data_IF_249955151110
#
_entry.id   IF_249955151110
#
_cell.length_a   1.000
_cell.length_b   1.000
_cell.length_c   1.000
_cell.angle_alpha   90.00
_cell.angle_beta   90.00
_cell.angle_gamma   90.00
#
_symmetry.space_group_name_H-M   'P 1'
#
loop_
_entity.id
_entity.type
_entity.pdbx_description
1 polymer ?
#
# COMPACT_ATOMS: atom_id res chain seq x y z
N UNK A 1 -14.97 -3.92 2.41
CA UNK A 1 -14.35 -3.47 3.13
C UNK A 1 -13.98 -2.32 1.99
N UNK A 2 -14.54 -1.15 1.80
CA UNK A 2 -14.26 -0.29 1.42
C UNK A 2 -12.37 0.81 1.99
N UNK A 3 -11.52 0.40 1.29
CA UNK A 3 -10.07 1.06 1.67
C UNK A 3 -9.68 2.23 1.23
N UNK A 4 -10.22 3.14 2.02
CA UNK A 4 -10.16 4.83 1.89
C UNK A 4 -8.28 4.83 1.76
N UNK A 5 -7.27 4.89 0.44
CA UNK A 5 -5.92 5.33 0.50
C UNK A 5 -5.57 6.47 1.00
N UNK A 6 -5.15 6.50 2.04
CA UNK A 6 -4.58 8.26 2.59
C UNK A 6 -3.16 8.54 1.86
N UNK A 7 -3.11 8.59 0.69
CA UNK A 7 -1.74 8.72 -0.12
C UNK A 7 -1.87 10.01 -0.92
N UNK A 8 -3.44 10.74 -1.23
CA UNK A 8 -3.80 11.98 -1.60
C UNK A 8 -5.00 12.41 -0.68
N UNK A 9 -3.73 13.66 0.30
CA UNK A 9 -4.90 14.18 1.38
C UNK A 9 -4.65 15.50 0.71
N UNK A 10 -5.33 15.89 0.12
CA UNK A 10 -6.69 17.01 0.07
C UNK A 10 -7.85 17.20 1.29
N UNK A 11 -7.75 17.92 1.89
CA UNK A 11 -8.80 18.28 3.17
C UNK A 11 -9.82 17.51 2.75
N UNK A 12 -10.37 17.03 1.38
CA UNK A 12 -11.14 16.50 0.95
C UNK A 12 -11.38 14.72 1.53
N UNK A 13 -10.32 14.08 2.08
CA UNK A 13 -10.51 12.89 2.71
C UNK A 13 -11.35 13.19 4.01
N UNK A 14 -10.64 14.06 5.13
CA UNK A 14 -11.43 14.48 6.20
C UNK A 14 -12.83 14.78 6.14
N UNK A 15 -13.16 15.64 5.06
CA UNK A 15 -13.98 16.41 4.68
C UNK A 15 -15.09 15.19 4.57
N UNK A 16 -15.10 14.36 3.61
CA UNK A 16 -15.88 12.87 3.67
C UNK A 16 -16.86 11.91 4.44
N UNK A 17 -15.38 11.93 4.87
CA UNK A 17 -15.84 11.15 6.20
C UNK A 17 -16.35 11.28 7.56
N UNK A 18 -16.13 12.90 7.49
CA UNK A 18 -16.92 13.70 8.48
C UNK A 18 -18.42 13.88 8.09
N UNK A 19 -18.30 14.44 7.27
CA UNK A 19 -19.95 14.75 6.25
C UNK A 19 -20.63 13.25 6.32
N UNK A 20 -20.00 12.46 6.37
CA UNK A 20 -21.06 11.20 6.17
C UNK A 20 -21.24 10.56 7.39
N UNK A 21 -20.58 10.54 8.47
CA UNK A 21 -20.92 10.63 9.90
C UNK A 21 -21.90 11.37 10.77
N UNK A 22 -21.61 12.70 10.07
CA UNK A 22 -22.03 13.94 10.81
C UNK A 22 -23.58 13.88 10.81
N UNK A 23 -23.69 13.23 8.99
CA UNK A 23 -24.91 13.26 8.18
C UNK A 23 -25.89 11.92 8.40
N UNK A 24 -25.17 10.98 9.40
CA UNK A 24 -25.79 9.83 10.18
C UNK A 24 -25.91 8.69 8.88
N UNK A 25 -25.12 9.49 7.54
CA UNK A 25 -25.48 7.79 6.77
C UNK A 25 -24.73 6.55 7.02
N UNK A 26 -23.35 7.02 7.80
CA UNK A 26 -22.78 5.70 8.50
C UNK A 26 -22.12 6.12 9.54
N UNK A 27 -22.05 5.23 10.59
CA UNK A 27 -21.02 5.01 11.73
C UNK A 27 -19.87 4.97 11.57
N UNK A 28 -19.02 4.83 12.47
CA UNK A 28 -17.48 4.33 12.80
C UNK A 28 -17.62 3.25 12.25
N UNK A 29 -17.66 2.57 13.13
CA UNK A 29 -17.62 0.98 12.96
C UNK A 29 -18.01 0.26 11.50
N UNK A 30 -18.68 0.98 10.76
CA UNK A 30 -19.15 0.53 9.32
C UNK A 30 -18.14 0.54 8.49
N UNK A 31 -17.56 1.51 8.93
CA UNK A 31 -16.27 1.56 8.18
C UNK A 31 -14.88 1.12 8.17
N UNK A 32 -13.84 0.51 7.64
CA UNK A 32 -12.70 -0.14 7.75
C UNK A 32 -11.89 0.96 7.08
N UNK A 33 -10.72 1.46 7.85
CA UNK A 33 -9.76 2.51 7.48
C UNK A 33 -8.11 2.36 7.74
N UNK A 34 -7.82 2.33 6.24
CA UNK A 34 -5.98 1.91 6.70
C UNK A 34 -5.25 3.18 6.28
N UNK A 35 -4.43 3.32 6.78
CA UNK A 35 -3.49 4.31 6.33
C UNK A 35 -1.81 3.72 6.51
N UNK A 36 -0.80 4.49 6.42
CA UNK A 36 0.41 3.97 5.87
C UNK A 36 1.50 4.89 6.40
N UNK A 37 2.63 4.25 7.19
CA UNK A 37 3.99 5.40 7.57
C UNK A 37 4.97 4.93 7.05
N UNK A 38 6.07 5.32 6.99
CA UNK A 38 7.60 4.83 6.79
C UNK A 38 8.57 6.14 5.99
N UNK A 39 7.67 6.73 4.63
CA UNK A 39 8.08 7.00 3.77
C UNK A 39 8.14 8.86 4.14
N UNK A 40 8.86 9.25 3.70
CA UNK A 40 8.94 10.79 3.91
C UNK A 40 7.92 11.61 3.24
N UNK A 41 6.89 12.38 4.10
CA UNK A 41 5.83 13.04 3.05
C UNK A 41 6.35 14.43 3.22
N UNK A 42 5.71 15.40 2.60
CA UNK A 42 5.54 16.98 2.68
C UNK A 42 3.99 17.31 3.27
N UNK A 43 3.48 18.55 3.21
CA UNK A 43 2.41 18.85 3.93
C UNK A 43 1.78 19.87 2.55
N UNK A 44 0.77 18.88 1.90
CA UNK A 44 -0.07 20.05 0.88
C UNK A 44 -0.33 20.90 1.33
N UNK A 45 -1.64 20.68 2.59
CA UNK A 45 -1.89 22.02 2.56
C UNK A 45 -0.83 23.26 3.53
N UNK A 46 0.05 23.02 4.07
CA UNK A 46 0.49 24.51 4.28
C UNK A 46 1.48 24.29 3.21
N UNK A 47 1.37 23.41 1.85
CA UNK A 47 2.52 23.30 0.49
C UNK A 47 3.84 23.36 0.94
N UNK A 48 4.32 22.53 1.94
CA UNK A 48 5.43 21.98 2.45
C UNK A 48 5.96 20.60 1.03
N UNK A 49 6.90 20.81 0.66
CA UNK A 49 7.50 19.28 -0.06
C UNK A 49 8.31 19.03 0.95
N UNK A 50 8.54 17.41 0.57
CA UNK A 50 8.97 16.40 2.04
C UNK A 50 10.35 16.60 2.54
N UNK A 51 11.25 17.84 1.83
CA UNK A 51 12.54 18.00 2.33
C UNK A 51 12.49 19.27 3.08
N UNK A 52 11.70 19.86 3.18
CA UNK A 52 10.82 21.21 3.46
C UNK A 52 10.37 21.09 4.80
N UNK A 53 9.19 20.16 4.92
CA UNK A 53 8.90 19.40 6.05
C UNK A 53 9.43 18.66 7.08
N UNK A 54 10.72 18.31 6.06
CA UNK A 54 11.51 17.61 6.87
C UNK A 54 12.16 18.58 7.78
N UNK A 55 12.85 19.92 7.34
CA UNK A 55 13.75 20.40 8.15
C UNK A 55 13.03 21.37 8.91
N UNK A 56 11.36 22.24 8.36
CA UNK A 56 10.60 22.89 8.84
C UNK A 56 10.00 22.40 10.41
N UNK A 57 9.25 21.07 10.35
CA UNK A 57 8.63 20.38 11.02
C UNK A 57 9.24 19.11 11.85
N UNK A 58 9.88 18.34 11.16
CA UNK A 58 10.29 17.25 11.86
C UNK A 58 12.06 17.65 12.40
N UNK A 59 13.20 18.30 12.39
CA UNK A 59 13.91 18.39 12.92
C UNK A 59 13.81 18.97 14.35
N UNK A 60 13.14 19.56 14.38
CA UNK A 60 12.58 20.01 15.61
C UNK A 60 12.11 19.19 16.62
N UNK A 61 11.94 18.15 16.25
CA UNK A 61 11.33 16.97 16.71
C UNK A 61 12.08 15.73 16.91
N UNK A 62 13.45 15.99 16.50
CA UNK A 62 14.47 15.01 16.58
C UNK A 62 14.86 14.22 15.68
N UNK A 63 13.93 14.80 14.48
CA UNK A 63 13.63 13.82 13.21
C UNK A 63 14.70 13.93 12.18
N UNK A 64 15.86 13.59 11.87
CA UNK A 64 16.70 14.60 10.62
C UNK A 64 17.18 13.18 9.50
N UNK A 65 17.63 14.01 8.13
CA UNK A 65 17.84 13.15 6.85
C UNK A 65 18.43 11.61 7.22
N UNK A 66 19.61 11.54 8.37
CA UNK A 66 19.92 10.61 8.39
C UNK A 66 19.27 9.63 9.36
N UNK A 67 18.10 9.83 9.67
CA UNK A 67 16.54 8.86 9.80
C UNK A 67 16.21 8.32 8.58
N UNK A 68 16.24 8.39 7.76
CA UNK A 68 16.11 7.61 6.37
C UNK A 68 17.42 7.25 5.17
N UNK A 69 16.66 6.22 4.73
CA UNK A 69 17.09 5.53 3.75
C UNK A 69 16.83 6.27 2.49
N UNK A 70 17.53 6.27 1.12
CA UNK A 70 16.89 7.12 -0.05
C UNK A 70 17.02 5.53 -1.57
N UNK A 71 16.05 5.47 -1.70
CA UNK A 71 15.84 4.95 -3.16
C UNK A 71 15.04 5.83 -4.18
N UNK A 72 15.69 6.17 -5.40
CA UNK A 72 15.05 6.81 -6.80
C UNK A 72 13.92 7.88 -6.12
N UNK A 73 14.33 8.45 -4.88
CA UNK A 73 13.65 9.66 -4.43
C UNK A 73 13.06 8.82 -3.71
N UNK A 74 12.68 8.38 -2.99
CA UNK A 74 11.81 8.07 -1.76
C UNK A 74 12.82 7.37 -0.53
N UNK A 75 12.23 8.38 0.44
CA UNK A 75 13.11 8.59 1.81
C UNK A 75 12.59 7.24 2.84
N UNK A 76 12.46 6.47 3.13
CA UNK A 76 12.17 5.56 4.31
C UNK A 76 13.30 5.39 5.05
N UNK A 77 12.09 5.12 6.51
CA UNK A 77 12.72 4.50 8.23
C UNK A 77 11.62 3.88 8.24
N UNK A 78 12.59 3.12 9.31
CA UNK A 78 11.67 2.66 10.02
C UNK A 78 11.79 2.89 11.81
N UNK A 79 12.33 4.39 12.22
CA UNK A 79 12.57 4.88 13.47
C UNK A 79 10.80 5.23 13.84
N UNK A 80 10.90 4.79 15.38
CA UNK A 80 9.13 4.49 15.54
C UNK A 80 9.07 5.91 15.91
N UNK A 81 9.59 7.12 16.60
CA UNK A 81 9.38 8.97 16.48
C UNK A 81 8.36 8.94 15.57
N UNK A 82 9.25 8.75 14.15
CA UNK A 82 8.53 9.57 12.96
C UNK A 82 7.22 8.70 12.94
N UNK A 83 7.04 7.55 13.39
CA UNK A 83 5.98 6.23 13.35
C UNK A 83 4.93 7.59 13.77
N UNK A 84 5.33 7.69 15.22
CA UNK A 84 4.85 8.56 16.40
C UNK A 84 3.76 9.58 15.23
N UNK A 85 4.84 10.63 14.82
CA UNK A 85 4.41 11.89 14.42
C UNK A 85 3.51 12.02 13.08
N UNK A 86 3.69 10.54 11.98
CA UNK A 86 2.82 10.21 10.93
C UNK A 86 1.43 9.50 11.61
N UNK A 87 1.43 9.11 12.18
CA UNK A 87 0.09 8.34 13.01
C UNK A 87 -0.95 9.44 13.73
N UNK A 88 -0.03 10.40 14.40
CA UNK A 88 -1.16 11.31 15.09
C UNK A 88 -1.61 12.92 13.85
N UNK A 89 -0.84 12.61 12.89
CA UNK A 89 -1.00 13.60 11.85
C UNK A 89 -1.63 12.55 11.04
N UNK A 90 -1.94 11.35 10.68
CA UNK A 90 -2.79 10.44 10.01
C UNK A 90 -4.49 11.02 10.63
N UNK A 91 -4.37 10.20 12.30
CA UNK A 91 -5.53 10.68 12.74
C UNK A 91 -5.95 12.35 12.72
N UNK A 92 -5.52 12.85 12.62
CA UNK A 92 -5.66 14.54 12.59
C UNK A 92 -6.53 14.62 11.61
N UNK A 93 -5.21 14.08 10.35
CA UNK A 93 -5.98 14.38 9.17
C UNK A 93 -7.18 13.76 8.75
N UNK A 94 -7.78 12.64 9.83
CA UNK A 94 -8.51 11.77 9.15
C UNK A 94 -10.00 11.78 10.10
N UNK A 95 -9.68 12.99 11.12
CA UNK A 95 -10.69 13.04 12.39
C UNK A 95 -11.36 12.31 13.07
N UNK A 96 -10.24 11.14 12.94
CA UNK A 96 -10.16 9.80 13.82
C UNK A 96 -9.45 10.15 15.06
N UNK A 97 -10.09 8.99 15.79
CA UNK A 97 -9.06 8.69 17.26
C UNK A 97 -8.59 7.30 16.73
N UNK A 98 -8.80 6.42 16.07
CA UNK A 98 -8.21 5.27 15.84
C UNK A 98 -8.01 4.68 14.10
N UNK A 99 -6.80 4.03 13.64
CA UNK A 99 -6.84 3.48 12.46
C UNK A 99 -6.77 2.06 12.56
N UNK A 100 -7.94 1.88 11.39
CA UNK A 100 -8.17 -0.06 11.39
C UNK A 100 -6.84 -0.93 11.13
N UNK A 101 -6.25 -0.35 10.78
CA UNK A 101 -4.87 -1.01 9.60
C UNK A 101 -3.87 -0.19 9.42
N UNK A 102 -2.46 0.12 10.43
CA UNK A 102 -1.73 1.46 9.72
C UNK A 102 -0.17 0.36 9.64
N UNK A 103 -0.09 0.46 8.12
CA UNK A 103 1.01 -0.49 7.39
C UNK A 103 2.52 0.70 7.53
N UNK A 104 3.48 -0.34 7.60
CA UNK A 104 5.07 0.02 7.14
C UNK A 104 4.96 -0.03 5.97
N UNK A 105 5.06 1.16 5.22
CA UNK A 105 4.80 1.47 3.97
C UNK A 105 6.44 0.89 3.23
N UNK A 106 7.22 0.41 2.26
CA UNK A 106 8.10 -0.17 1.59
C UNK A 106 9.23 -0.09 2.63
N UNK A 107 9.30 -1.27 3.44
CA UNK A 107 10.45 -1.02 4.45
C UNK A 107 12.08 -2.00 3.47
N UNK A 108 11.78 -2.26 2.25
CA UNK A 108 12.87 -3.01 1.83
C UNK A 108 13.98 -1.68 1.36
N UNK A 109 13.67 -0.43 1.19
CA UNK A 109 14.44 0.75 0.94
C UNK A 109 15.42 0.83 2.37
N UNK A 110 15.15 0.95 3.35
CA UNK A 110 15.80 0.64 4.57
C UNK A 110 16.72 -0.35 4.77
N UNK A 111 15.78 -1.82 4.41
CA UNK A 111 16.69 -3.07 4.39
C UNK A 111 17.95 -3.41 3.55
N UNK A 112 18.00 -2.40 2.19
CA UNK A 112 19.07 -2.34 1.21
C UNK A 112 20.09 -1.55 2.31
N UNK A 113 19.83 -0.67 3.07
CA UNK A 113 21.40 0.38 3.84
C UNK A 113 21.59 -0.32 5.50
N UNK A 114 21.04 -1.33 6.05
CA UNK A 114 21.08 -2.36 6.87
C UNK A 114 21.89 -3.71 6.20
N UNK A 115 22.32 -4.25 7.48
CA UNK A 115 22.65 -5.72 7.53
C UNK A 115 21.22 -6.38 7.55
N UNK A 116 20.98 -8.09 7.95
CA UNK A 116 20.04 -8.45 8.16
C UNK A 116 19.55 -8.21 9.30
N UNK A 117 20.43 -8.77 10.47
CA UNK A 117 20.42 -8.20 11.91
C UNK A 117 19.53 -7.31 12.45
N UNK A 118 20.37 -5.62 11.80
CA UNK A 118 20.10 -4.57 11.99
C UNK A 118 18.49 -4.17 11.86
N UNK A 119 18.52 -4.66 10.54
CA UNK A 119 16.95 -4.58 9.92
C UNK A 119 15.66 -5.32 10.84
N UNK A 120 16.33 -5.96 10.79
CA UNK A 120 15.44 -7.28 12.07
C UNK A 120 15.01 -6.18 13.43
N UNK A 121 16.10 -5.91 13.85
CA UNK A 121 15.86 -5.13 15.51
C UNK A 121 15.60 -3.92 15.11
N UNK A 122 15.49 -3.39 14.00
CA UNK A 122 14.57 -1.83 13.97
C UNK A 122 13.46 -2.54 13.56
N UNK A 123 12.81 -3.23 13.45
CA UNK A 123 11.60 -3.78 13.05
C UNK A 123 11.00 -4.34 14.53
N UNK A 124 11.77 -5.19 15.59
CA UNK A 124 11.37 -5.09 16.89
C UNK A 124 10.77 -4.56 17.47
N UNK A 125 11.84 -3.18 17.05
CA UNK A 125 11.60 -1.86 18.05
C UNK A 125 9.68 -1.43 17.58
N UNK A 126 10.25 -1.02 16.51
CA UNK A 126 9.23 -0.35 15.46
C UNK A 126 7.78 -1.43 16.08
N UNK A 127 7.74 -2.82 15.96
CA UNK A 127 6.78 -3.65 16.26
C UNK A 127 6.21 -2.99 18.05
N UNK A 128 7.45 -3.04 18.65
CA UNK A 128 6.71 -2.79 20.26
C UNK A 128 6.55 -1.38 20.48
N UNK A 129 6.28 0.10 19.20
CA UNK A 129 5.47 1.11 19.49
C UNK A 129 4.30 0.81 18.48
N UNK A 130 4.25 -0.34 17.35
CA UNK A 130 2.72 -0.54 16.76
C UNK A 130 1.94 -1.09 18.16
N UNK A 131 2.78 -2.46 19.35
CA UNK A 131 1.81 -3.20 19.82
C UNK A 131 1.38 -1.95 20.79
N UNK A 132 2.10 -0.61 21.53
CA UNK A 132 1.85 0.06 22.25
C UNK A 132 0.80 0.94 21.74
N UNK A 133 0.72 1.40 20.59
CA UNK A 133 -0.29 1.92 19.73
C UNK A 133 -1.64 0.98 19.55
N UNK A 134 -1.41 0.16 19.47
CA UNK A 134 -2.97 -0.58 19.48
C UNK A 134 -2.61 -0.93 21.32
N UNK A 135 -2.48 -1.42 21.83
CA UNK A 135 -2.78 -1.16 23.60
C UNK A 135 -3.32 0.39 23.88
N UNK A 136 -2.92 1.48 22.99
CA UNK A 136 -3.44 2.57 23.26
C UNK A 136 -4.82 2.97 22.76
N UNK A 137 -5.43 1.45 21.30
CA UNK A 137 -6.38 1.72 20.97
C UNK A 137 -6.43 2.65 19.73
N UNK A 138 -4.79 3.36 19.55
CA UNK A 138 -5.37 3.98 18.64
C UNK A 138 -4.99 3.42 17.13
N UNK A 139 -4.55 2.50 17.13
CA UNK A 139 -4.59 1.04 15.78
C UNK A 139 -5.03 0.35 16.68
N UNK A 140 -6.15 -0.61 15.55
CA UNK A 140 -6.67 -2.00 15.71
C UNK A 140 -5.61 -3.10 15.37
N UNK A 141 -5.00 -2.94 14.07
CA UNK A 141 -4.26 -3.54 13.70
C UNK A 141 -3.10 -3.31 12.98
N UNK A 142 -2.28 -3.80 12.57
CA UNK A 142 -1.24 -3.55 11.86
C UNK A 142 -0.23 -4.69 10.94
N UNK A 143 0.43 -3.85 9.66
CA UNK A 143 0.74 -4.87 8.79
C UNK A 143 1.93 -4.11 8.05
N UNK A 144 2.37 -4.48 6.90
CA UNK A 144 3.63 -4.32 6.13
C UNK A 144 3.11 -3.95 4.09
N UNK A 145 3.38 -3.27 3.72
CA UNK A 145 3.02 -3.00 2.75
C UNK A 145 4.23 -2.75 1.50
N UNK A 146 4.81 -4.19 1.02
CA UNK A 146 5.49 -4.44 0.32
C UNK A 146 5.34 -3.99 -1.16
N UNK A 147 6.38 -3.53 -1.63
CA UNK A 147 6.43 -3.17 -3.37
C UNK A 147 7.16 -4.35 -4.25
N UNK A 148 8.80 -3.56 -3.58
CA UNK A 148 9.78 -4.47 -4.58
C UNK A 148 9.84 -5.84 -4.62
N UNK A 149 10.07 -6.28 -3.74
CA UNK A 149 10.06 -7.81 -3.18
C UNK A 149 8.97 -8.62 -3.95
N UNK A 150 7.90 -8.04 -4.19
CA UNK A 150 6.80 -8.82 -4.71
C UNK A 150 6.87 -8.37 -6.53
N UNK A 151 7.39 -7.19 -6.72
CA UNK A 151 7.62 -6.97 -8.21
C UNK A 151 9.10 -7.04 -8.88
N UNK A 152 9.74 -7.35 -7.83
CA UNK A 152 11.57 -7.93 -8.32
C UNK A 152 11.71 -9.36 -7.64
N UNK A 153 10.80 -10.20 -7.62
CA UNK A 153 10.93 -11.34 -6.68
C UNK A 153 12.32 -12.07 -6.79
N UNK A 154 12.75 -11.92 -7.57
CA UNK A 154 14.18 -12.86 -8.14
C UNK A 154 15.63 -11.52 -7.63
N UNK A 155 15.59 -10.64 -7.16
CA UNK A 155 16.47 -9.57 -6.78
C UNK A 155 16.23 -9.71 -5.42
N UNK A 156 17.52 -10.50 -4.90
CA UNK A 156 17.45 -11.13 -3.33
C UNK A 156 17.99 -9.59 -2.44
N UNK A 157 18.04 -8.47 -2.94
CA UNK A 157 18.14 -7.32 -2.31
C UNK A 157 16.68 -6.98 -1.29
N UNK A 158 15.92 -7.19 -2.30
CA UNK A 158 14.64 -7.12 -1.56
C UNK A 158 14.28 -7.48 -0.70
N UNK A 159 14.39 -9.06 -0.77
CA UNK A 159 13.88 -9.83 0.20
C UNK A 159 13.76 -9.73 1.74
N UNK A 160 13.04 -9.83 2.21
CA UNK A 160 12.76 -9.77 3.65
C UNK A 160 11.80 -11.34 3.58
N UNK A 161 11.90 -11.76 4.98
CA UNK A 161 11.10 -13.21 5.32
C UNK A 161 9.73 -12.71 6.55
N UNK A 162 8.91 -12.91 5.64
CA UNK A 162 7.53 -12.50 6.60
C UNK A 162 7.25 -12.98 8.08
N UNK A 163 8.25 -14.53 7.68
CA UNK A 163 7.80 -15.41 8.79
C UNK A 163 8.78 -14.83 10.07
N UNK A 164 10.46 -14.13 10.21
CA UNK A 164 11.47 -13.63 11.12
C UNK A 164 10.30 -12.60 11.63
N UNK A 165 9.50 -11.48 10.90
CA UNK A 165 8.68 -10.84 11.38
C UNK A 165 7.40 -11.21 12.10
N UNK A 166 7.03 -11.95 12.01
CA UNK A 166 5.96 -13.39 12.48
C UNK A 166 6.35 -13.06 14.11
N UNK A 167 7.30 -13.81 13.66
CA UNK A 167 8.14 -14.39 15.13
C UNK A 167 8.73 -13.35 15.78
N UNK A 168 8.79 -11.69 15.58
CA UNK A 168 9.39 -11.10 16.58
C UNK A 168 8.06 -10.32 16.84
N UNK A 169 6.77 -10.40 16.11
CA UNK A 169 5.68 -9.79 16.76
C UNK A 169 4.83 -10.90 17.49
N UNK A 170 5.18 -12.13 17.82
CA UNK A 170 4.89 -13.08 19.19
C UNK A 170 6.29 -12.82 20.06
N UNK A 171 6.92 -12.81 19.62
CA UNK A 171 8.41 -12.27 20.80
C UNK A 171 7.86 -10.92 21.86
N UNK A 172 7.92 -9.89 20.87
CA UNK A 172 6.86 -8.60 21.53
C UNK A 172 5.44 -9.04 22.31
N UNK A 173 4.69 -9.40 21.50
CA UNK A 173 3.14 -9.54 22.15
C UNK A 173 2.65 -10.73 22.18
N UNK A 174 2.98 -11.45 22.43
CA UNK A 174 2.63 -13.13 22.53
C UNK A 174 1.86 -13.56 21.17
N UNK A 175 1.18 -14.79 21.31
CA UNK A 175 0.34 -14.90 20.11
C UNK A 175 -0.86 -14.11 19.69
N UNK A 176 -1.55 -13.37 20.51
CA UNK A 176 -2.47 -12.42 20.71
C UNK A 176 -2.05 -10.79 19.93
N UNK A 177 -0.94 -10.69 19.20
CA UNK A 177 -0.49 -9.92 18.50
C UNK A 177 -1.16 -9.01 17.77
N UNK A 178 -1.04 -7.63 17.26
CA UNK A 178 -1.55 -7.24 15.69
C UNK A 178 -1.32 -7.18 15.08
N UNK A 179 0.15 -7.73 14.44
CA UNK A 179 0.71 -8.32 13.18
C UNK A 179 -0.15 -9.10 12.40
N UNK A 180 -1.10 -8.51 11.26
CA UNK A 180 -2.01 -9.19 10.38
C UNK A 180 -2.21 -8.74 9.18
N UNK A 181 -1.71 -7.94 8.56
CA UNK A 181 -2.03 -7.64 7.25
C UNK A 181 -0.68 -7.48 6.16
N UNK A 182 -0.88 -8.24 4.88
CA UNK A 182 0.28 -7.94 4.10
C UNK A 182 -0.60 -7.15 2.77
N UNK A 183 0.54 -6.27 2.75
CA UNK A 183 0.35 -5.64 1.23
C UNK A 183 0.88 -5.37 0.21
N UNK A 184 0.75 -6.33 -1.38
CA UNK A 184 1.55 -5.67 -2.13
C UNK A 184 0.58 -5.88 -3.58
N UNK A 185 0.94 -5.71 -4.64
CA UNK A 185 0.80 -5.43 -6.03
C UNK A 185 0.41 -6.86 -5.96
N UNK A 186 -1.43 -7.19 -6.24
CA UNK A 186 -1.25 -8.60 -7.51
C UNK A 186 -2.26 -8.29 -8.37
N UNK A 187 -2.80 -8.62 -9.42
CA UNK A 187 -2.90 -8.59 -10.47
C UNK A 187 -2.50 -9.53 -11.97
N UNK A 188 -3.56 -9.49 -12.98
CA UNK A 188 -3.56 -10.20 -13.79
C UNK A 188 -2.44 -10.24 -14.69
N UNK A 189 -1.72 -9.20 -14.70
CA UNK A 189 -0.03 -8.53 -15.19
C UNK A 189 1.08 -8.78 -14.61
N UNK A 190 0.61 -8.70 -13.21
CA UNK A 190 1.65 -8.99 -11.84
C UNK A 190 1.46 -10.29 -11.08
N UNK A 191 1.60 -11.86 -11.32
CA UNK A 191 1.06 -12.83 -10.32
C UNK A 191 2.01 -13.14 -9.69
N UNK A 192 3.13 -12.95 -9.47
CA UNK A 192 4.58 -13.40 -8.81
C UNK A 192 4.09 -13.54 -7.20
N UNK A 193 3.43 -12.82 -6.46
CA UNK A 193 3.03 -13.27 -5.07
C UNK A 193 1.96 -14.71 -5.40
N UNK A 194 1.81 -15.52 -6.83
CA UNK A 194 1.11 -16.64 -6.65
C UNK A 194 1.69 -17.64 -7.22
N UNK A 195 3.18 -17.61 -8.17
CA UNK A 195 3.95 -18.08 -8.86
C UNK A 195 5.00 -18.16 -8.79
N UNK A 196 5.61 -17.43 -8.12
CA UNK A 196 7.02 -17.05 -7.61
C UNK A 196 7.21 -18.04 -5.45
N UNK A 197 8.10 -18.73 -5.66
CA UNK A 197 8.29 -19.42 -4.60
C UNK A 197 9.08 -18.53 -3.65
N UNK A 198 9.13 -17.26 -2.62
CA UNK A 198 9.72 -16.10 -2.57
C UNK A 198 9.85 -16.50 -1.16
N UNK A 199 8.87 -16.98 0.09
CA UNK A 199 8.97 -17.09 1.29
C UNK A 199 9.67 -18.42 1.49
N UNK A 200 10.46 -18.71 2.82
CA UNK A 200 10.87 -19.97 3.50
C UNK A 200 9.84 -19.70 4.76
N UNK A 201 8.59 -20.99 5.02
CA UNK A 201 8.29 -21.25 6.22
C UNK A 201 8.21 -22.53 6.52
N UNK A 202 8.67 -22.44 7.72
CA UNK A 202 8.89 -24.04 8.61
C UNK A 202 10.03 -24.79 7.74
N UNK A 203 11.10 -24.26 7.19
CA UNK A 203 12.24 -24.88 6.06
C UNK A 203 11.22 -24.81 4.55
N UNK A 204 10.02 -24.62 4.50
CA UNK A 204 9.69 -25.01 3.27
C UNK A 204 9.27 -23.46 2.13
N UNK A 205 9.86 -23.98 1.28
CA UNK A 205 9.79 -22.70 -0.03
C UNK A 205 8.21 -22.49 -0.07
N UNK A 206 7.82 -21.48 -0.48
CA UNK A 206 6.09 -20.96 -0.57
C UNK A 206 6.31 -19.68 -1.31
N UNK A 207 5.09 -19.49 -1.90
CA UNK A 207 5.17 -18.42 -2.26
C UNK A 207 4.10 -17.40 -1.30
N UNK A 208 4.29 -16.39 -1.52
CA UNK A 208 3.74 -14.86 -0.49
C UNK A 208 2.72 -15.61 -0.17
N UNK A 209 1.62 -15.35 -0.82
CA UNK A 209 0.40 -15.57 -0.78
C UNK A 209 0.42 -16.83 0.12
N UNK A 210 0.94 -18.21 -0.04
CA UNK A 210 0.77 -19.78 0.92
C UNK A 210 1.30 -19.00 1.67
N UNK A 211 2.38 -18.68 2.28
CA UNK A 211 3.37 -18.18 3.46
C UNK A 211 2.53 -17.51 4.30
N UNK A 212 1.81 -16.18 3.83
CA UNK A 212 0.70 -15.28 4.58
C UNK A 212 -0.82 -16.16 5.21
N UNK A 213 -0.76 -17.22 4.24
CA UNK A 213 -1.98 -18.15 4.66
C UNK A 213 -1.22 -19.30 5.85
N UNK A 214 -0.29 -19.72 5.49
CA UNK A 214 0.48 -20.21 6.58
C UNK A 214 1.18 -19.85 7.94
N UNK A 215 0.96 -18.08 8.05
CA UNK A 215 1.63 -17.84 9.13
C UNK A 215 0.17 -16.79 9.70
N UNK A 216 -1.03 -17.11 9.27
CA UNK A 216 -2.36 -16.72 9.22
C UNK A 216 -2.06 -15.27 9.10
N UNK A 217 -1.81 -14.18 8.17
CA UNK A 217 -1.74 -13.17 7.80
C UNK A 217 -2.96 -12.79 6.85
N UNK A 218 -3.84 -11.75 6.44
CA UNK A 218 -4.36 -11.61 5.46
C UNK A 218 -3.70 -10.74 5.05
N UNK A 219 -4.27 -11.96 3.19
CA UNK A 219 -3.77 -10.91 1.93
C UNK A 219 -4.34 -9.39 1.59
N UNK A 220 -3.39 -8.36 1.14
CA UNK A 220 -4.33 -7.41 0.62
C UNK A 220 -3.95 -6.81 -0.68
N UNK A 221 -4.68 -7.13 -2.09
CA UNK A 221 -4.45 -6.90 -3.35
C UNK A 221 -4.08 -4.91 -3.63
N UNK A 222 -3.06 -4.70 -4.10
CA UNK A 222 -2.95 -3.73 -4.56
C UNK A 222 -2.70 -3.38 -6.10
N UNK A 223 -3.31 -2.34 -6.76
CA UNK A 223 -3.58 -1.53 -8.14
C UNK A 223 -4.11 -3.11 -8.74
N UNK A 224 -5.21 -3.85 -8.71
CA UNK A 224 -6.05 -5.01 -9.48
C UNK A 224 -5.70 -4.57 -10.76
N UNK A 225 -6.15 -3.17 -11.24
CA UNK A 225 -6.31 -2.94 -12.62
C UNK A 225 -5.02 -2.32 -13.58
N UNK A 226 -3.49 -2.88 -12.64
CA UNK A 226 -2.31 -2.53 -12.91
C UNK A 226 -2.03 -0.54 -13.63
N UNK A 227 -2.65 -0.05 -12.52
CA UNK A 227 -2.51 1.47 -12.82
C UNK A 227 -3.39 1.89 -14.44
N UNK A 228 -4.23 1.47 -14.54
CA UNK A 228 -5.06 1.57 -16.16
C UNK A 228 -4.62 0.73 -17.57
N UNK A 229 -3.04 0.09 -16.97
CA UNK A 229 -2.86 -0.56 -18.15
C UNK A 229 -3.28 -2.19 -18.43
N UNK A 230 -4.32 -2.86 -17.39
CA UNK A 230 -5.30 -3.93 -17.42
C UNK A 230 -6.37 -3.60 -18.06
N UNK A 231 -7.08 -2.58 -18.66
CA UNK A 231 -8.02 -2.28 -19.34
C UNK A 231 -7.20 -2.44 -20.95
N UNK A 232 -6.28 -1.99 -21.53
CA UNK A 232 -5.83 -2.43 -22.90
C UNK A 232 -5.80 -3.50 -23.71
N UNK A 233 -5.97 -4.83 -22.30
CA UNK A 233 -6.09 -6.15 -22.39
C UNK A 233 -7.43 -6.87 -22.17
N UNK A 234 -7.65 -6.36 -21.10
CA UNK A 234 -8.50 -7.51 -19.73
C UNK A 234 -9.94 -6.81 -19.41
N UNK A 235 -10.77 -7.42 -19.15
CA UNK A 235 -12.33 -6.81 -19.19
C UNK A 235 -12.05 -6.75 -17.39
N UNK A 236 -12.83 -5.58 -17.15
CA UNK A 236 -12.71 -5.48 -15.64
C UNK A 236 -13.57 -6.57 -14.81
N UNK A 237 -14.27 -7.49 -15.02
CA UNK A 237 -14.67 -8.34 -14.30
C UNK A 237 -13.42 -9.67 -14.33
N UNK A 238 -12.78 -9.83 -15.45
CA UNK A 238 -11.59 -10.72 -15.15
C UNK A 238 -10.60 -10.35 -14.35
N UNK A 239 -10.21 -9.03 -14.44
CA UNK A 239 -9.37 -8.65 -13.98
C UNK A 239 -10.06 -8.63 -12.29
N UNK A 240 -10.93 -8.42 -11.33
CA UNK A 240 -11.63 -8.32 -10.51
C UNK A 240 -11.77 -9.95 -9.87
N UNK A 241 -12.32 -10.62 -10.90
CA UNK A 241 -12.03 -12.39 -11.01
C UNK A 241 -11.15 -12.75 -10.16
N UNK A 242 -9.96 -12.46 -11.16
CA UNK A 242 -8.65 -13.11 -10.74
C UNK A 242 -7.86 -12.85 -9.28
N UNK A 243 -8.37 -11.51 -9.08
CA UNK A 243 -7.55 -10.97 -7.84
C UNK A 243 -8.31 -11.59 -6.90
N UNK A 244 -9.65 -12.12 -6.46
CA UNK A 244 -10.74 -12.25 -5.62
C UNK A 244 -10.76 -13.82 -5.46
N UNK A 245 -9.87 -14.73 -6.60
CA UNK A 245 -9.83 -16.14 -6.08
C UNK A 245 -8.69 -16.32 -5.30
N UNK A 246 -7.79 -15.18 -4.82
CA UNK A 246 -6.36 -15.70 -4.22
C UNK A 246 -6.55 -14.43 -3.11
N UNK A 247 -7.17 -13.53 -3.01
CA UNK A 247 -6.52 -12.53 -1.99
C UNK A 247 -7.98 -12.10 -1.22
N UNK A 248 -7.50 -12.08 0.33
CA UNK A 248 -8.52 -11.97 1.02
C UNK A 248 -9.24 -10.50 0.90
N UNK A 249 -8.09 -9.42 0.69
CA UNK A 249 -8.91 -7.98 0.44
C UNK A 249 -8.25 -7.17 -1.21
N UNK A 250 -8.84 -6.89 -1.51
CA UNK A 250 -8.37 -6.19 -2.95
C UNK A 250 -8.85 -4.48 -2.72
N UNK A 251 -7.81 -3.81 -3.05
CA UNK A 251 -8.05 -1.92 -2.96
C UNK A 251 -8.07 -1.70 -4.55
N UNK A 252 -9.86 -1.77 -4.64
CA UNK A 252 -9.97 -0.73 -5.59
C UNK A 252 -10.27 0.88 -5.78
N UNK A 253 -9.94 1.41 -6.80
CA UNK A 253 -9.81 3.03 -6.52
C UNK A 253 -10.58 3.70 -8.31
N UNK A 254 -11.10 4.77 -8.11
CA UNK A 254 -11.37 5.61 -9.30
C UNK A 254 -11.80 6.96 -8.64
N UNK A 255 -11.31 7.93 -9.22
CA UNK A 255 -11.62 9.06 -8.53
C UNK A 255 -12.66 9.87 -9.63
N UNK A 256 -13.24 8.71 -10.85
CA UNK A 256 -14.68 8.65 -11.32
C UNK A 256 -15.48 7.44 -11.02
N UNK A 257 -16.96 8.52 -9.82
CA UNK A 257 -18.04 7.94 -9.28
C UNK A 257 -18.43 7.12 -10.10
N UNK A 258 -18.70 7.51 -11.53
CA UNK A 258 -19.49 6.36 -12.24
C UNK A 258 -18.43 5.14 -13.04
N UNK A 259 -17.10 5.05 -12.43
CA UNK A 259 -16.15 4.28 -12.59
C UNK A 259 -16.42 3.13 -11.24
N UNK A 260 -16.60 4.05 -10.10
CA UNK A 260 -16.62 3.26 -8.49
C UNK A 260 -17.84 2.45 -8.65
N UNK A 261 -18.85 3.03 -9.03
CA UNK A 261 -20.66 2.64 -9.00
C UNK A 261 -20.03 1.21 -10.23
N UNK A 262 -19.59 1.21 -11.20
CA UNK A 262 -19.03 -0.01 -11.99
C UNK A 262 -18.23 -1.10 -11.41
N UNK A 263 -17.57 -1.28 -10.77
CA UNK A 263 -16.67 -1.75 -10.26
C UNK A 263 -17.74 -2.46 -8.93
N UNK A 264 -19.07 -1.62 -8.10
CA UNK A 264 -19.76 -2.11 -7.50
C UNK A 264 -20.59 -3.08 -7.69
N UNK A 265 -21.32 -2.36 -9.33
CA UNK A 265 -21.60 -3.61 -9.44
C UNK A 265 -21.11 -5.30 -10.14
N UNK A 266 -20.18 -4.56 -10.68
CA UNK A 266 -19.38 -5.91 -11.15
C UNK A 266 -18.72 -7.09 -9.82
N UNK A 267 -18.21 -6.42 -8.82
CA UNK A 267 -18.09 -7.13 -7.78
C UNK A 267 -19.50 -7.94 -7.17
N UNK A 268 -20.27 -7.08 -7.30
CA UNK A 268 -21.83 -7.85 -6.81
C UNK A 268 -22.02 -8.99 -7.48
N UNK A 269 -22.32 -8.57 -8.71
CA UNK A 269 -22.86 -9.59 -10.10
C UNK A 269 -21.61 -11.03 -10.14
N UNK A 270 -20.30 -10.57 -9.70
CA UNK A 270 -19.88 -11.96 -9.43
C UNK A 270 -20.05 -12.84 -8.28
N UNK A 271 -20.60 -12.33 -7.25
CA UNK A 271 -21.50 -12.58 -6.28
C UNK A 271 -22.89 -13.64 -6.80
N UNK A 272 -23.39 -13.18 -7.62
CA UNK A 272 -24.43 -13.46 -8.86
C UNK A 272 -24.21 -13.63 -10.13
N UNK A 273 -23.66 -14.53 -10.76
CA UNK A 273 -23.69 -15.12 -12.30
C UNK A 273 -23.03 -14.28 -12.91
N UNK A 274 -22.41 -15.06 -13.67
CA UNK A 274 -21.52 -14.48 -14.91
C UNK A 274 -22.54 -13.99 -15.80
N UNK A 275 -22.64 -12.86 -16.41
CA UNK A 275 -22.26 -12.28 -18.25
C UNK A 275 -22.82 -10.80 -18.02
N UNK A 276 -22.03 -10.11 -19.46
CA UNK A 276 -22.37 -9.49 -20.01
C UNK A 276 -20.95 -8.38 -19.94
N UNK A 277 -20.57 -8.50 -21.60
CA UNK A 277 -19.40 -7.32 -22.23
C UNK A 277 -20.03 -6.11 -22.10
N UNK A 278 -18.92 -5.14 -21.97
CA UNK A 278 -19.18 -3.92 -22.98
C UNK A 278 -17.52 -3.32 -22.72
N UNK A 279 -17.07 -2.96 -23.61
CA UNK A 279 -15.60 -2.34 -23.82
C UNK A 279 -15.84 -0.84 -24.10
N UNK A 280 -15.12 -0.14 -23.53
CA UNK A 280 -14.73 1.54 -23.59
C UNK A 280 -13.24 1.69 -24.30
N UNK A 281 -13.25 2.50 -24.98
CA UNK A 281 -11.99 3.37 -25.76
C UNK A 281 -10.98 3.68 -24.55
N UNK A 282 -9.71 3.64 -24.51
CA UNK A 282 -8.51 3.90 -23.59
C UNK A 282 -8.19 5.35 -23.87
N UNK A 283 -8.51 6.28 -24.34
CA UNK A 283 -8.27 7.81 -25.14
C UNK A 283 -7.87 8.49 -23.52
N UNK A 284 -8.87 8.51 -22.69
CA UNK A 284 -9.02 9.67 -21.81
C UNK A 284 -8.49 9.57 -20.49
N UNK A 285 -7.45 8.06 -20.26
CA UNK A 285 -6.96 7.90 -18.88
C UNK A 285 -5.62 8.64 -18.87
N UNK A 286 -4.58 8.67 -20.07
CA UNK A 286 -3.52 9.28 -20.22
C UNK A 286 -3.40 11.24 -20.13
N UNK A 287 -4.40 11.80 -19.92
CA UNK A 287 -4.93 13.15 -19.72
C UNK A 287 -4.90 12.85 -18.15
N UNK A 288 -5.31 12.15 -17.38
CA UNK A 288 -5.12 12.13 -15.75
C UNK A 288 -4.29 12.07 -15.02
N UNK A 289 -2.64 10.76 -15.93
CA UNK A 289 -1.56 10.84 -14.83
C UNK A 289 -1.02 12.13 -15.16
N UNK A 290 -0.96 12.91 -15.87
CA UNK A 290 -0.33 14.30 -15.90
C UNK A 290 -0.27 15.16 -14.79
N UNK A 291 -2.04 15.34 -14.69
CA UNK A 291 -2.30 15.96 -13.53
C UNK A 291 -1.53 15.92 -12.04
N UNK A 292 -1.13 14.73 -11.79
CA UNK A 292 -1.01 13.65 -10.35
C UNK A 292 0.42 13.79 -9.61
N UNK A 293 1.35 14.68 -9.81
CA UNK A 293 2.75 14.48 -9.32
C UNK A 293 3.28 13.10 -8.85
N UNK A 294 3.73 11.97 -9.78
CA UNK A 294 3.81 11.25 -9.14
C UNK A 294 5.39 10.43 -9.49
N UNK A 295 6.13 9.91 -8.65
CA UNK A 295 6.87 9.44 -8.38
C UNK A 295 8.21 9.06 -9.87
N UNK A 296 9.27 9.09 -9.49
CA UNK A 296 9.92 9.01 -10.89
C UNK A 296 10.12 7.48 -11.60
N UNK A 297 10.27 6.03 -10.43
CA UNK A 297 10.18 5.01 -11.01
C UNK A 297 8.45 4.98 -12.20
N UNK A 298 7.56 5.56 -11.70
CA UNK A 298 6.13 5.29 -12.58
C UNK A 298 6.16 6.32 -13.76
N UNK A 299 7.35 7.08 -13.85
CA UNK A 299 7.53 7.93 -15.50
C UNK A 299 8.70 6.85 -16.05
N UNK A 300 9.15 6.13 -15.71
CA UNK A 300 10.55 5.17 -16.24
C UNK A 300 9.88 4.26 -17.25
N UNK A 301 8.56 3.44 -16.37
CA UNK A 301 8.09 2.49 -16.92
C UNK A 301 6.93 3.28 -18.40
N UNK A 302 6.69 4.61 -18.12
CA UNK A 302 6.07 4.94 -19.28
C UNK A 302 6.85 5.81 -20.76
N UNK A 303 8.38 6.03 -19.68
CA UNK A 303 9.43 6.54 -21.08
C UNK A 303 9.43 5.27 -22.26
N UNK A 304 9.84 4.23 -21.61
CA UNK A 304 10.38 2.74 -22.22
C UNK A 304 9.36 2.54 -23.11
N UNK A 305 7.75 2.62 -23.09
CA UNK A 305 6.28 2.66 -23.70
C UNK A 305 6.72 3.71 -25.10
N UNK A 306 7.44 4.89 -24.40
CA UNK A 306 7.05 5.89 -25.79
C UNK A 306 8.13 5.79 -26.74
N UNK A 307 10.04 5.09 -26.53
CA UNK A 307 10.50 5.36 -27.11
C UNK A 307 10.33 3.74 -28.15
N UNK A 308 10.04 3.29 -28.01
CA UNK A 308 9.18 1.95 -28.49
C UNK A 308 8.07 2.39 -29.99
N UNK A 309 7.34 3.13 -29.36
CA UNK A 309 6.30 3.92 -30.17
C UNK A 309 7.19 5.13 -31.17
N UNK A 310 8.23 5.23 -31.03
CA UNK A 310 8.59 6.17 -32.00
C UNK A 310 9.62 5.39 -33.23
N UNK A 311 10.16 4.55 -32.65
CA UNK A 311 11.41 3.84 -33.37
C UNK A 311 9.79 2.93 -34.80
N UNK A 312 8.65 2.94 -34.48
CA UNK A 312 7.73 2.59 -35.23
C UNK A 312 6.95 3.21 -35.94
N UNK A 313 7.70 4.70 -35.80
CA UNK A 313 7.21 5.48 -36.91
C UNK A 313 8.33 6.04 -37.42
N UNK A 314 9.51 5.41 -37.35
CA UNK A 314 10.80 5.68 -38.53
C UNK A 314 10.77 5.11 -39.39
N UNK A 315 10.34 3.94 -39.24
CA UNK A 315 10.10 2.92 -40.20
C UNK A 315 8.90 2.39 -41.88
N UNK A 316 8.43 4.02 -41.59
CA UNK A 316 7.22 4.32 -42.62
C UNK A 316 7.65 5.67 -43.44
#
# INVERSE_FOLDING_TARGET
MEMIKGYSHKPMGTVALAELMNSGIITREEVFISSKAGLLYGDISAKLPPMKYLSEQLENKGISIEDFSEYEGLFQTLNPAFYEIALNKSLENLGLEMIDVYYIHIPEITKLKLTEDEFYEKMEMLIRWYETKCFEGKIRYYGIAFEFMVEEPFENKWHIEIERIKNIARKVSGEKNHFKYILFEYNIMCDWADTVNSQMIDGVKLTMIEACKALELETVASMPFAMGDGFKKYALSDMLDFVSKKMNHVIVGSKNPKHIEEILRCWRGNLSECSGRQRFSGTDLVEIAKCNNVSKRTIYRYKAYYEEMKEAESEK
#
